data_IF_265751373992
#
_entry.id   IF_265751373992
#
_cell.length_a   1.000
_cell.length_b   1.000
_cell.length_c   1.000
_cell.angle_alpha   90.00
_cell.angle_beta   90.00
_cell.angle_gamma   90.00
#
_symmetry.space_group_name_H-M   'P 1'
#
loop_
_entity.id
_entity.type
_entity.pdbx_description
1 polymer ?
#
# COMPACT_ATOMS: atom_id res chain seq x y z
N UNK A 1 13.09 -0.03 7.77
CA UNK A 1 11.17 -0.12 7.33
C UNK A 1 10.69 -0.39 7.94
N UNK A 2 9.66 0.71 8.53
CA UNK A 2 8.42 0.36 9.58
C UNK A 2 7.37 0.50 8.84
N UNK A 3 6.46 -0.57 9.39
CA UNK A 3 5.43 -0.71 8.96
C UNK A 3 4.27 -0.27 9.80
N UNK A 4 3.19 0.22 9.78
CA UNK A 4 2.46 0.74 10.53
C UNK A 4 1.44 -0.27 10.08
N UNK A 5 0.25 -0.94 10.44
CA UNK A 5 -0.82 -1.94 10.30
C UNK A 5 -1.93 -1.26 10.96
N UNK A 6 -2.72 -0.42 10.36
CA UNK A 6 -4.30 0.45 11.18
C UNK A 6 -5.45 -0.50 10.67
N UNK A 7 -5.11 -1.93 10.57
CA UNK A 7 -6.17 -2.82 9.82
C UNK A 7 -6.40 -3.21 11.21
N UNK A 8 -7.63 -3.60 11.63
CA UNK A 8 -7.76 -4.96 12.30
C UNK A 8 -7.98 -5.99 11.65
N UNK A 9 -7.53 -6.62 10.80
CA UNK A 9 -7.97 -7.92 10.02
C UNK A 9 -6.14 -8.28 10.03
N UNK A 10 -5.32 -7.81 9.78
CA UNK A 10 -3.67 -8.79 9.06
C UNK A 10 -3.41 -9.34 10.90
N UNK A 11 -4.19 -10.04 11.74
CA UNK A 11 -3.33 -10.87 12.37
C UNK A 11 -2.61 -11.36 10.78
N UNK A 12 -1.29 -10.83 11.33
CA UNK A 12 -0.22 -11.97 10.34
C UNK A 12 0.07 -13.82 11.20
N UNK A 13 -0.35 -13.88 10.32
CA UNK A 13 -0.78 -15.88 10.80
C UNK A 13 0.72 -16.27 10.58
N UNK A 14 1.71 -15.47 11.26
CA UNK A 14 3.06 -16.01 11.68
C UNK A 14 2.54 -17.72 12.35
N UNK A 15 3.38 -18.56 11.31
CA UNK A 15 3.62 -19.78 11.64
C UNK A 15 3.70 -19.67 13.11
N UNK A 16 3.69 -21.10 13.83
CA UNK A 16 4.09 -20.70 15.32
C UNK A 16 5.41 -21.32 15.08
N UNK A 17 6.21 -21.68 14.14
CA UNK A 17 7.60 -21.96 14.09
C UNK A 17 8.48 -20.14 14.45
N UNK A 18 7.43 -19.19 13.56
CA UNK A 18 8.42 -18.02 13.40
C UNK A 18 8.32 -17.18 14.79
N UNK A 19 7.35 -17.30 15.61
CA UNK A 19 6.58 -16.70 16.71
C UNK A 19 8.27 -16.99 17.12
N UNK A 20 8.58 -18.56 17.46
CA UNK A 20 10.15 -18.54 18.18
C UNK A 20 11.12 -17.08 17.72
N UNK A 21 11.11 -17.33 15.99
CA UNK A 21 12.29 -16.54 15.90
C UNK A 21 11.94 -14.77 16.22
N UNK A 22 11.94 -14.55 17.57
CA UNK A 22 11.40 -12.85 17.93
C UNK A 22 12.31 -11.79 16.80
N UNK A 23 12.81 -12.08 15.42
CA UNK A 23 12.94 -11.14 14.58
C UNK A 23 12.20 -10.77 13.37
N UNK A 24 11.63 -9.95 13.33
CA UNK A 24 10.99 -9.26 11.88
C UNK A 24 12.49 -8.49 11.65
N UNK A 25 12.72 -8.67 9.90
CA UNK A 25 13.75 -7.79 9.46
C UNK A 25 13.44 -6.42 9.31
N UNK A 26 11.95 -6.15 9.89
CA UNK A 26 11.88 -4.38 10.13
C UNK A 26 10.98 -4.46 11.49
N UNK A 27 10.52 -3.35 11.54
CA UNK A 27 9.57 -3.36 13.05
C UNK A 27 8.41 -3.23 12.33
N UNK A 28 7.29 -3.95 13.06
CA UNK A 28 5.69 -3.95 12.41
C UNK A 28 4.87 -3.49 14.06
N UNK A 29 4.39 -2.33 13.56
CA UNK A 29 3.37 -1.68 14.73
C UNK A 29 1.83 -1.62 14.21
N UNK A 30 1.53 -2.10 15.58
CA UNK A 30 -0.29 -2.24 15.23
C UNK A 30 -0.87 -1.16 15.82
N UNK A 31 -1.84 0.08 14.97
CA UNK A 31 -2.42 1.43 15.60
C UNK A 31 -3.50 1.32 15.22
N UNK A 32 -4.32 2.36 15.35
CA UNK A 32 -5.12 2.89 14.74
C UNK A 32 -5.06 4.07 14.04
N UNK A 33 -6.27 4.97 13.35
CA UNK A 33 -5.93 5.76 12.27
C UNK A 33 -5.28 7.23 13.00
N UNK A 34 -5.91 6.95 14.37
CA UNK A 34 -5.28 8.40 14.90
C UNK A 34 -4.48 8.28 16.17
N UNK A 35 -3.50 7.19 16.43
CA UNK A 35 -2.92 6.86 17.07
C UNK A 35 -1.27 7.12 16.25
N UNK A 36 -1.89 6.34 14.68
CA UNK A 36 -0.88 6.01 13.73
C UNK A 36 0.57 6.93 13.52
N UNK A 37 0.96 8.24 13.48
CA UNK A 37 1.73 8.99 13.62
C UNK A 37 2.25 9.66 14.68
N UNK A 38 2.11 9.19 16.00
CA UNK A 38 2.41 9.22 17.64
C UNK A 38 3.12 7.85 17.75
N UNK A 39 2.41 6.98 17.21
CA UNK A 39 3.16 4.94 17.35
C UNK A 39 4.15 5.01 16.67
N UNK A 40 4.65 6.08 14.97
CA UNK A 40 5.47 6.02 14.10
C UNK A 40 6.27 6.37 14.75
N UNK A 41 6.46 8.16 15.62
CA UNK A 41 7.18 8.64 16.04
C UNK A 41 8.13 7.95 16.89
N UNK A 42 6.96 6.82 17.75
CA UNK A 42 8.01 6.62 19.25
C UNK A 42 8.55 5.15 18.76
N UNK A 43 8.21 4.97 17.73
CA UNK A 43 9.13 3.47 16.84
C UNK A 43 10.42 4.23 16.53
N UNK A 44 10.31 5.32 15.68
CA UNK A 44 11.46 6.00 14.77
C UNK A 44 12.59 6.29 15.99
N UNK A 45 12.00 6.78 17.11
CA UNK A 45 12.62 7.47 18.58
C UNK A 45 13.40 5.90 19.26
N UNK A 46 12.80 5.51 19.16
CA UNK A 46 13.35 3.48 19.67
C UNK A 46 14.36 2.87 19.12
N UNK A 47 14.29 3.20 18.00
CA UNK A 47 14.93 2.08 16.86
C UNK A 47 16.66 2.48 17.11
N UNK A 48 17.54 1.83 16.57
CA UNK A 48 18.90 1.85 16.81
C UNK A 48 19.34 2.69 15.83
N UNK A 49 18.58 2.10 14.44
CA UNK A 49 18.69 2.52 13.36
C UNK A 49 17.10 2.81 12.48
N UNK A 50 17.45 4.20 12.19
CA UNK A 50 16.15 5.00 11.73
C UNK A 50 16.32 4.40 10.63
N UNK A 51 14.27 4.10 9.91
CA UNK A 51 14.38 3.60 8.80
C UNK A 51 14.30 4.52 8.18
N UNK A 52 14.87 4.57 6.79
CA UNK A 52 14.53 5.31 5.55
C UNK A 52 13.05 5.55 5.39
N UNK A 53 12.38 4.43 5.27
CA UNK A 53 10.93 4.16 5.01
C UNK A 53 9.91 3.97 5.89
N UNK A 54 8.87 4.62 5.90
CA UNK A 54 7.21 3.89 7.23
C UNK A 54 6.35 4.09 6.22
N UNK A 55 6.17 2.78 6.05
CA UNK A 55 4.92 2.33 5.23
C UNK A 55 3.62 2.62 6.51
N UNK A 56 2.94 3.35 5.78
CA UNK A 56 1.17 3.14 6.40
C UNK A 56 0.10 2.33 5.44
N UNK A 57 -0.46 1.30 6.21
CA UNK A 57 -1.44 0.89 5.75
C UNK A 57 -3.06 1.49 6.13
N UNK A 58 -3.15 1.92 5.88
CA UNK A 58 -4.63 2.88 5.73
C UNK A 58 -5.94 2.09 5.54
N UNK A 59 -7.03 2.34 6.25
CA UNK A 59 -8.33 1.85 6.31
C UNK A 59 -8.74 2.39 4.93
N UNK A 60 -9.40 1.44 4.12
CA UNK A 60 -10.11 2.43 2.95
C UNK A 60 -11.40 2.81 2.98
N UNK A 61 -11.11 3.38 4.21
CA UNK A 61 -12.91 4.29 4.53
C UNK A 61 -12.00 5.54 5.46
N UNK A 62 -12.94 6.82 4.27
CA UNK A 62 -12.29 7.89 5.52
C UNK A 62 -13.15 8.73 6.32
N UNK A 63 -14.00 7.27 6.61
CA UNK A 63 -15.30 7.88 7.93
C UNK A 63 -15.09 7.37 9.25
N UNK A 64 -13.52 6.94 9.00
CA UNK A 64 -12.62 6.52 10.51
C UNK A 64 -11.91 8.00 10.91
N UNK A 65 -11.87 8.10 12.25
CA UNK A 65 -11.46 9.45 12.85
C UNK A 65 -9.86 9.68 12.78
N UNK A 66 -9.20 10.07 12.18
CA UNK A 66 -7.51 10.11 12.28
C UNK A 66 -7.01 10.10 10.63
N UNK A 67 -8.02 9.09 9.78
CA UNK A 67 -7.42 8.66 8.35
C UNK A 67 -7.01 10.30 7.66
N UNK A 68 -7.68 11.25 7.40
CA UNK A 68 -7.47 12.01 6.78
C UNK A 68 -6.08 12.87 7.27
N UNK A 69 -6.33 13.65 8.96
CA UNK A 69 -4.56 13.41 9.51
C UNK A 69 -3.65 13.07 8.82
N UNK A 70 -3.68 11.95 9.36
CA UNK A 70 -2.15 11.14 9.08
C UNK A 70 -2.40 10.89 7.55
N UNK A 71 -3.38 10.70 6.50
CA UNK A 71 -2.51 11.14 5.46
C UNK A 71 -2.23 12.28 4.68
N UNK A 72 -2.57 13.12 5.46
CA UNK A 72 -2.14 14.63 5.18
C UNK A 72 -0.48 14.81 5.90
N UNK A 73 -0.11 14.15 6.55
CA UNK A 73 1.31 14.08 6.85
C UNK A 73 1.80 12.83 6.18
N UNK A 74 1.50 12.29 4.92
CA UNK A 74 2.63 11.31 4.62
C UNK A 74 3.05 11.93 3.20
N UNK A 75 4.68 12.04 2.81
CA UNK A 75 5.04 12.02 1.72
C UNK A 75 4.47 12.09 0.65
N UNK A 76 4.13 10.74 0.64
CA UNK A 76 3.46 9.85 -0.83
C UNK A 76 2.25 9.09 -0.40
N UNK A 77 0.97 9.04 -1.22
CA UNK A 77 0.03 8.28 -0.88
C UNK A 77 0.12 7.44 -2.13
N UNK A 78 0.04 5.90 -2.55
CA UNK A 78 -0.13 5.29 -3.14
C UNK A 78 -1.73 4.45 -3.13
N UNK A 79 -2.66 4.85 -3.82
CA UNK A 79 -3.98 4.67 -3.86
C UNK A 79 -4.58 3.26 -4.69
N UNK A 80 -5.32 1.84 -4.38
CA UNK A 80 -4.82 1.32 -5.48
C UNK A 80 -6.84 1.09 -6.15
N UNK A 81 -6.51 0.78 -7.25
CA UNK A 81 -7.47 0.75 -8.19
C UNK A 81 -8.08 -0.42 -8.24
N UNK A 82 -9.39 -1.00 -8.91
CA UNK A 82 -9.66 -2.22 -9.39
C UNK A 82 -10.50 -1.53 -10.76
N UNK A 83 -11.22 -2.52 -11.39
CA UNK A 83 -12.04 -2.61 -12.90
C UNK A 83 -13.19 -2.10 -12.53
N UNK A 84 -13.94 -2.13 -11.33
CA UNK A 84 -15.04 -2.05 -10.63
C UNK A 84 -15.50 -0.73 -10.82
N UNK A 85 -16.26 0.14 -11.22
CA UNK A 85 -16.91 0.93 -11.69
C UNK A 85 -17.28 2.07 -10.36
N UNK A 86 -17.57 1.66 -9.24
CA UNK A 86 -17.79 2.28 -8.23
C UNK A 86 -16.77 2.08 -7.43
N UNK A 87 -15.71 1.56 -7.65
CA UNK A 87 -14.32 1.73 -7.18
C UNK A 87 -13.34 2.63 -7.10
N UNK A 88 -13.55 2.44 -9.38
CA UNK A 88 -12.77 3.94 -9.51
C UNK A 88 -13.65 4.98 -9.25
N UNK A 89 -14.96 5.51 -9.16
CA UNK A 89 -15.49 6.61 -8.60
C UNK A 89 -15.37 6.88 -7.53
N UNK A 90 -15.18 5.83 -6.67
CA UNK A 90 -15.26 6.48 -4.99
C UNK A 90 -13.91 6.51 -4.55
N UNK A 91 -12.65 6.15 -5.36
CA UNK A 91 -11.43 6.58 -5.34
C UNK A 91 -11.34 7.87 -5.97
N UNK A 92 -11.45 8.13 -7.30
CA UNK A 92 -11.68 9.09 -8.07
C UNK A 92 -12.10 10.70 -6.82
N UNK A 93 -13.06 10.32 -6.44
CA UNK A 93 -13.66 11.14 -5.49
C UNK A 93 -12.93 11.46 -4.45
N UNK A 94 -12.17 10.41 -3.58
CA UNK A 94 -11.46 10.59 -3.06
C UNK A 94 -9.87 11.75 -3.21
N UNK A 95 -9.30 11.15 -4.26
CA UNK A 95 -7.97 11.86 -4.94
C UNK A 95 -8.50 13.31 -4.92
N UNK A 96 -9.48 13.23 -5.90
CA UNK A 96 -9.56 14.87 -6.29
C UNK A 96 -9.92 15.62 -5.25
N UNK A 97 -10.79 15.01 -3.98
CA UNK A 97 -11.05 16.18 -2.51
C UNK A 97 -9.43 15.78 -2.08
N UNK A 98 -8.94 15.11 -1.89
CA UNK A 98 -7.49 15.45 -0.96
C UNK A 98 -6.77 16.69 -1.62
N UNK A 99 -6.12 16.15 -2.79
CA UNK A 99 -5.57 17.20 -3.96
C UNK A 99 -6.08 18.98 -3.64
N UNK A 100 -7.45 18.84 -4.16
CA UNK A 100 -7.86 19.83 -4.07
C UNK A 100 -8.35 20.89 -2.61
N UNK A 101 -8.58 20.09 -1.63
CA UNK A 101 -8.61 20.83 -0.71
C UNK A 101 -7.51 20.86 0.27
N UNK A 102 -6.57 19.53 0.61
CA UNK A 102 -5.93 19.93 1.11
C UNK A 102 -4.06 19.68 0.63
N UNK A 103 -4.03 19.57 -0.96
CA UNK A 103 -2.68 19.31 -1.30
C UNK A 103 -2.64 20.83 -1.83
N UNK A 104 -3.74 21.12 -2.74
CA UNK A 104 -3.42 23.04 -3.41
C UNK A 104 -3.35 23.96 -2.36
N UNK A 105 -3.89 23.41 -1.10
CA UNK A 105 -3.93 24.64 0.10
C UNK A 105 -3.11 24.63 1.02
N UNK A 106 -1.68 23.68 1.08
CA UNK A 106 -0.95 23.48 1.63
C UNK A 106 -1.51 22.99 3.39
N UNK A 107 -2.64 22.22 3.29
CA UNK A 107 -2.73 21.74 4.52
C UNK A 107 -2.46 20.22 4.66
N UNK A 108 -1.66 19.84 3.20
CA UNK A 108 -1.30 18.48 3.55
C UNK A 108 0.59 18.27 2.92
N UNK A 109 1.36 17.76 3.68
CA UNK A 109 2.97 17.40 3.08
C UNK A 109 3.12 16.60 2.06
N UNK A 110 1.84 16.25 1.53
CA UNK A 110 2.34 15.09 0.49
C UNK A 110 2.44 15.79 -0.82
N UNK A 111 3.71 15.40 -1.33
CA UNK A 111 4.85 15.50 -2.47
C UNK A 111 3.87 14.95 -3.44
N UNK A 112 3.30 13.25 -3.47
CA UNK A 112 2.95 12.63 -5.05
C UNK A 112 1.66 11.83 -4.34
N UNK A 113 0.61 11.79 -4.75
CA UNK A 113 -0.76 11.15 -4.86
C UNK A 113 -0.52 10.30 -5.96
N UNK A 114 -0.36 9.19 -5.63
CA UNK A 114 -0.11 8.05 -7.10
C UNK A 114 -1.65 7.08 -7.03
N UNK A 115 -1.79 6.43 -8.22
CA UNK A 115 -2.59 5.50 -8.61
C UNK A 115 -2.03 4.14 -9.35
N UNK A 116 -2.95 2.90 -9.01
CA UNK A 116 -2.16 1.84 -9.47
C UNK A 116 -3.20 0.66 -9.64
N UNK A 117 -3.59 0.09 -10.45
CA UNK A 117 -4.53 -1.22 -11.07
C UNK A 117 -3.78 -2.37 -10.21
N UNK A 118 -4.55 -2.70 -9.09
CA UNK A 118 -4.30 -4.03 -8.37
C UNK A 118 -6.21 -4.65 -9.04
N UNK A 119 -5.70 -6.54 -8.67
CA UNK A 119 -6.74 -7.50 -9.48
C UNK A 119 -7.19 -7.35 -10.43
N UNK A 120 -5.97 -7.22 -11.63
CA UNK A 120 -5.92 -7.21 -13.25
C UNK A 120 -6.38 -8.23 -13.46
N UNK A 121 -7.42 -8.52 -14.26
CA UNK A 121 -8.00 -9.83 -15.06
C UNK A 121 -7.40 -9.99 -16.30
N UNK A 122 -6.08 -10.48 -16.56
CA UNK A 122 -5.48 -10.61 -17.53
C UNK A 122 -6.07 -11.40 -19.08
N UNK A 123 -7.48 -11.48 -19.32
CA UNK A 123 -8.44 -12.09 -19.66
C UNK A 123 -9.41 -10.73 -19.86
N UNK A 124 -9.36 -10.09 -19.40
CA UNK A 124 -10.13 -8.66 -19.40
C UNK A 124 -9.54 -7.52 -20.62
N UNK A 125 -10.30 -7.21 -21.31
CA UNK A 125 -10.02 -6.20 -22.73
C UNK A 125 -8.92 -5.18 -22.30
N UNK A 126 -8.15 -4.89 -22.80
CA UNK A 126 -6.93 -3.61 -22.15
C UNK A 126 -7.59 -2.32 -22.25
N UNK A 127 -8.90 -2.77 -23.44
CA UNK A 127 -9.82 -1.24 -23.23
C UNK A 127 -10.07 -0.36 -22.67
N UNK A 128 -11.10 -1.41 -21.46
CA UNK A 128 -11.16 -0.68 -20.46
C UNK A 128 -10.55 0.13 -19.66
N UNK A 129 -9.05 -0.73 -19.05
CA UNK A 129 -8.13 0.56 -18.66
C UNK A 129 -7.52 1.61 -19.21
N UNK A 130 -7.54 0.95 -20.46
CA UNK A 130 -6.73 2.57 -21.05
C UNK A 130 -7.94 3.44 -21.12
N UNK A 131 -9.51 3.55 -21.13
CA UNK A 131 -10.53 4.28 -20.88
C UNK A 131 -10.42 5.11 -19.74
N UNK A 132 -10.30 4.25 -18.60
CA UNK A 132 -10.21 5.14 -17.51
C UNK A 132 -8.57 5.72 -17.20
N UNK A 133 -7.83 5.19 -17.66
CA UNK A 133 -6.39 5.97 -17.58
C UNK A 133 -6.46 7.14 -18.39
N UNK A 134 -6.76 6.83 -19.50
CA UNK A 134 -7.01 8.75 -20.54
C UNK A 134 -7.80 9.31 -19.02
N UNK A 135 -8.92 9.08 -18.87
CA UNK A 135 -9.98 10.08 -17.79
C UNK A 135 -9.02 10.35 -16.56
N UNK A 136 -8.51 9.68 -15.89
CA UNK A 136 -7.44 9.83 -14.58
C UNK A 136 -6.55 10.97 -15.01
N UNK A 137 -5.83 10.61 -16.00
CA UNK A 137 -4.77 11.82 -16.58
C UNK A 137 -5.22 12.78 -17.06
N UNK A 138 -6.67 12.92 -17.62
CA UNK A 138 -7.05 14.33 -17.72
C UNK A 138 -7.56 15.03 -16.30
N UNK A 139 -7.67 14.06 -15.44
CA UNK A 139 -7.68 14.94 -13.96
C UNK A 139 -6.60 15.01 -13.51
N UNK A 140 -5.17 14.88 -14.27
CA UNK A 140 -3.93 15.37 -13.56
C UNK A 140 -3.66 14.63 -12.58
N UNK A 141 -4.21 12.87 -12.28
CA UNK A 141 -3.30 11.52 -11.88
C UNK A 141 -2.58 11.01 -12.55
N UNK A 142 -1.57 10.76 -11.40
CA UNK A 142 -0.38 9.95 -12.22
C UNK A 142 -0.80 8.31 -11.93
N UNK A 143 -0.74 7.68 -12.69
CA UNK A 143 -0.90 6.04 -12.49
C UNK A 143 0.31 5.45 -13.01
N UNK A 144 0.89 4.15 -11.86
CA UNK A 144 1.66 3.84 -12.02
C UNK A 144 1.45 2.52 -13.30
N UNK A 145 2.75 2.69 -14.21
CA UNK A 145 2.58 1.46 -15.43
C UNK A 145 2.46 -0.05 -14.57
N UNK A 146 2.92 -0.26 -13.62
CA UNK A 146 2.85 -1.69 -13.03
C UNK A 146 1.66 -2.01 -12.85
N UNK A 147 0.83 -2.90 -13.37
CA UNK A 147 -0.34 -3.34 -12.95
C UNK A 147 -0.23 -4.86 -12.14
N UNK A 148 -0.83 -4.58 -10.90
CA UNK A 148 -1.03 -5.79 -10.39
C UNK A 148 -1.87 -7.15 -10.63
N UNK A 149 -1.16 -8.04 -10.66
CA UNK A 149 -2.79 -9.22 -11.11
C UNK A 149 -3.34 -9.51 -10.36
N UNK A 150 -4.53 -10.17 -10.55
CA UNK A 150 -5.45 -11.11 -9.58
C UNK A 150 -5.15 -12.25 -9.34
N UNK A 151 -4.18 -12.85 -8.35
CA UNK A 151 -3.87 -14.01 -9.09
C UNK A 151 -4.19 -14.81 -7.01
N UNK A 152 -4.11 -16.05 -7.45
CA UNK A 152 -4.92 -16.95 -6.72
C UNK A 152 -3.63 -17.42 -5.92
N UNK A 153 -2.21 -16.90 -6.17
CA UNK A 153 -1.35 -17.14 -5.22
C UNK A 153 -1.26 -16.30 -4.43
N UNK A 154 -1.93 -15.01 -4.55
CA UNK A 154 -1.98 -13.91 -2.97
C UNK A 154 -2.53 -14.70 -2.04
N UNK A 155 -4.23 -15.01 -2.87
CA UNK A 155 -5.33 -15.66 -1.98
C UNK A 155 -5.00 -16.81 -1.13
N UNK A 156 -4.28 -17.66 -2.06
CA UNK A 156 -3.69 -19.28 -0.90
C UNK A 156 -3.10 -18.86 0.02
N UNK A 157 -2.74 -17.75 0.35
CA UNK A 157 -2.00 -17.42 2.07
C UNK A 157 -2.77 -17.22 2.90
N UNK A 158 -4.11 -16.86 2.28
CA UNK A 158 -5.21 -17.16 3.59
C UNK A 158 -5.69 -17.94 3.56
N UNK A 159 -5.33 -19.14 3.21
CA UNK A 159 -5.74 -20.47 3.44
C UNK A 159 -5.61 -21.30 5.22
N UNK A 160 -5.98 -22.01 5.76
CA UNK A 160 -5.72 -22.87 6.49
C UNK A 160 -4.44 -24.18 6.22
N UNK A 161 -4.53 -24.66 4.92
CA UNK A 161 -3.52 -25.33 4.54
C UNK A 161 -2.32 -24.98 4.28
N UNK A 162 -1.56 -24.60 5.67
CA UNK A 162 -0.10 -23.80 5.28
C UNK A 162 1.14 -24.85 4.82
N UNK A 163 1.14 -24.42 3.85
CA UNK A 163 2.50 -25.84 3.16
C UNK A 163 4.11 -24.60 2.84
N UNK A 164 3.63 -23.66 2.86
CA UNK A 164 4.85 -22.64 2.18
C UNK A 164 4.62 -21.28 3.41
N UNK A 165 5.58 -20.36 3.77
CA UNK A 165 5.77 -19.01 4.12
C UNK A 165 6.12 -18.50 2.69
N UNK A 166 4.84 -18.07 2.26
CA UNK A 166 5.16 -17.59 1.08
C UNK A 166 5.60 -15.73 1.17
N UNK A 167 5.37 -15.35 2.48
CA UNK A 167 5.22 -13.72 2.91
C UNK A 167 5.87 -13.93 4.00
N UNK A 168 7.61 -13.10 4.05
CA UNK A 168 8.24 -13.48 5.07
C UNK A 168 9.06 -12.00 5.09
N UNK A 169 9.40 -11.42 6.31
CA UNK A 169 10.47 -10.36 6.70
C UNK A 169 11.68 -10.59 6.42
N UNK A 170 12.28 -11.98 6.91
CA UNK A 170 13.71 -12.33 6.80
C UNK A 170 13.77 -12.77 5.84
N UNK A 171 13.04 -13.39 4.97
CA UNK A 171 13.57 -14.67 3.83
C UNK A 171 13.07 -13.43 2.93
N UNK A 172 13.68 -13.74 1.69
CA UNK A 172 13.61 -13.36 0.31
C UNK A 172 12.31 -13.60 -0.55
N UNK A 173 11.49 -13.26 -0.56
CA UNK A 173 10.23 -14.00 -1.40
C UNK A 173 10.50 -14.65 -2.34
N UNK A 174 9.51 -15.77 -2.30
CA UNK A 174 9.47 -17.06 -3.26
C UNK A 174 9.92 -16.71 -4.46
N UNK A 175 10.43 -17.15 -5.09
CA UNK A 175 10.98 -17.17 -6.77
C UNK A 175 9.20 -17.23 -7.76
N UNK A 176 8.28 -18.69 -7.39
CA UNK A 176 7.45 -19.15 -8.09
C UNK A 176 6.39 -18.12 -7.46
N UNK A 177 6.20 -17.28 -5.92
CA UNK A 177 5.34 -15.88 -5.91
C UNK A 177 5.68 -14.62 -6.53
N UNK A 178 6.72 -13.84 -6.65
CA UNK A 178 7.82 -13.46 -7.62
C UNK A 178 7.00 -13.34 -9.20
N UNK A 179 7.55 -14.95 -9.65
CA UNK A 179 7.46 -15.02 -11.10
C UNK A 179 5.51 -14.62 -11.64
N UNK A 180 5.76 -13.74 -12.29
CA UNK A 180 4.27 -13.04 -12.98
C UNK A 180 3.10 -12.46 -12.08
N UNK A 181 4.09 -11.60 -11.09
CA UNK A 181 3.28 -11.25 -9.82
C UNK A 181 2.88 -9.37 -9.88
N UNK A 182 4.19 -9.12 -10.79
CA UNK A 182 4.43 -7.69 -11.02
C UNK A 182 4.66 -7.26 -9.37
N UNK A 183 5.28 -7.59 -8.60
CA UNK A 183 5.51 -7.37 -7.25
C UNK A 183 7.08 -6.98 -7.19
N UNK A 184 7.92 -6.82 -7.96
CA UNK A 184 9.22 -7.10 -8.42
C UNK A 184 9.09 -5.33 -9.17
N UNK A 185 8.40 -5.67 -10.24
CA UNK A 185 8.70 -4.18 -10.91
C UNK A 185 7.72 -3.20 -10.06
N UNK A 186 6.68 -3.00 -9.62
CA UNK A 186 5.81 -2.82 -8.46
C UNK A 186 6.65 -2.03 -7.59
N UNK A 187 7.61 -2.74 -6.50
CA UNK A 187 8.45 -2.37 -5.73
C UNK A 187 9.64 -1.21 -5.99
N UNK A 188 9.96 -1.75 -7.37
CA UNK A 188 11.44 -0.82 -7.95
C UNK A 188 10.49 0.86 -8.48
N UNK A 189 8.95 0.23 -8.94
CA UNK A 189 8.57 1.92 -9.56
C UNK A 189 8.71 2.89 -8.30
N UNK A 190 7.39 1.66 -6.89
CA UNK A 190 7.60 3.03 -5.80
C UNK A 190 8.28 2.97 -5.42
N UNK A 191 10.19 2.77 -5.27
CA UNK A 191 11.06 3.25 -4.83
C UNK A 191 11.92 4.52 -5.50
N UNK A 192 11.48 4.33 -7.21
CA UNK A 192 11.95 5.57 -7.76
C UNK A 192 11.11 6.43 -7.54
N UNK A 193 10.12 6.68 -7.09
CA UNK A 193 9.51 7.54 -6.66
C UNK A 193 9.53 8.03 -5.43
N UNK A 194 9.92 7.58 -4.66
CA UNK A 194 10.25 7.56 -3.20
C UNK A 194 11.67 8.55 -3.20
N UNK A 195 12.65 7.78 -3.76
CA UNK A 195 14.05 8.16 -3.26
C UNK A 195 13.88 9.88 -3.56
N UNK A 196 14.71 10.30 -2.67
CA UNK A 196 15.30 11.61 -3.16
C UNK A 196 16.08 11.59 -3.88
N UNK A 197 15.71 12.98 -4.95
CA UNK A 197 16.25 13.38 -6.24
C UNK A 197 17.40 14.26 -5.91
#
# INVERSE_FOLDING_TARGET
MGLIDSSTYFKALACDHFRRIKKNAYTIVKSNAVNALDDAERMIATEDMKPDVVFFDMPGTLRSNGVIKTLSQMDYIFTPLSADRFVVESTLKFVTMFRDRLMTTGQAKTKGLHLFWTMVDGRERNDLYGIYEEVIAEMGFPVLSTRLPDSKKFRRDLSEERKSVFRSTIFPMDTALLKGSGIREFSEEISDIIRPQ
#
